data_IF_987167930291
#
_entry.id   IF_987167930291
#
_cell.length_a   1.000
_cell.length_b   1.000
_cell.length_c   1.000
_cell.angle_alpha   90.00
_cell.angle_beta   90.00
_cell.angle_gamma   90.00
#
_symmetry.space_group_name_H-M   'P 1'
#
loop_
_entity.id
_entity.type
_entity.pdbx_description
1 polymer ?
#
# COMPACT_ATOMS: atom_id res chain seq x y z
N UNK A 1 5.22 -17.79 -18.33
CA UNK A 1 5.10 -16.59 -17.48
C UNK A 1 5.43 -17.56 -15.98
N UNK A 2 6.15 -16.66 -15.17
CA UNK A 2 6.39 -16.37 -13.87
C UNK A 2 5.35 -16.91 -12.95
N UNK A 3 4.73 -18.03 -12.29
CA UNK A 3 3.41 -18.09 -11.73
C UNK A 3 3.65 -17.39 -10.47
N UNK A 4 4.31 -17.36 -9.86
CA UNK A 4 4.85 -16.64 -8.52
C UNK A 4 5.42 -15.42 -8.72
N UNK A 5 5.27 -14.05 -7.98
CA UNK A 5 6.23 -12.91 -8.11
C UNK A 5 7.50 -13.04 -7.51
N UNK A 6 7.54 -14.06 -6.38
CA UNK A 6 8.87 -14.51 -6.22
C UNK A 6 9.17 -15.89 -5.52
N UNK A 7 10.27 -16.51 -5.04
CA UNK A 7 10.64 -17.60 -4.30
C UNK A 7 9.72 -17.19 -3.06
N UNK A 8 9.62 -16.31 -2.52
CA UNK A 8 8.93 -16.05 -1.11
C UNK A 8 7.49 -16.76 -1.24
N UNK A 9 6.88 -17.08 -2.09
CA UNK A 9 5.53 -17.75 -2.19
C UNK A 9 5.50 -19.13 -2.15
N UNK A 10 6.64 -19.33 -3.06
CA UNK A 10 6.92 -21.14 -3.04
C UNK A 10 7.49 -21.94 -1.52
N UNK A 11 7.95 -21.10 -0.21
CA UNK A 11 8.30 -21.38 0.85
C UNK A 11 7.47 -22.56 1.53
N UNK A 12 8.06 -23.34 2.37
CA UNK A 12 7.18 -24.56 2.92
C UNK A 12 6.92 -24.15 4.29
N UNK A 13 5.63 -24.21 4.33
CA UNK A 13 4.57 -23.09 5.73
C UNK A 13 5.68 -23.04 6.64
N UNK A 14 6.07 -24.32 7.39
CA UNK A 14 6.98 -24.00 8.33
C UNK A 14 8.39 -23.27 8.54
N UNK A 15 8.82 -23.07 7.11
CA UNK A 15 10.00 -22.04 7.06
C UNK A 15 9.18 -21.08 7.13
N UNK A 16 8.93 -20.18 6.17
CA UNK A 16 7.71 -19.41 6.09
C UNK A 16 8.02 -18.02 7.47
N UNK A 17 7.01 -19.85 8.16
CA UNK A 17 6.62 -18.68 9.53
C UNK A 17 7.99 -18.38 10.68
N UNK A 18 9.06 -19.39 10.38
CA UNK A 18 9.93 -18.62 11.31
C UNK A 18 10.57 -18.19 10.56
N UNK A 19 10.80 -17.57 8.77
CA UNK A 19 11.38 -16.72 8.87
C UNK A 19 10.65 -15.31 9.13
N UNK A 20 9.11 -15.19 9.29
CA UNK A 20 8.32 -14.27 9.29
C UNK A 20 8.56 -13.94 11.21
N UNK A 21 8.45 -14.69 12.08
CA UNK A 21 9.14 -14.32 13.41
C UNK A 21 10.22 -14.13 13.22
N UNK A 22 11.13 -14.21 12.72
CA UNK A 22 12.72 -14.02 12.68
C UNK A 22 12.80 -12.08 12.83
N UNK A 23 11.74 -12.05 11.34
CA UNK A 23 11.84 -10.57 10.87
C UNK A 23 10.85 -9.68 11.77
N UNK A 24 10.08 -10.24 12.26
CA UNK A 24 9.60 -9.49 13.35
C UNK A 24 10.43 -9.09 14.90
N UNK A 25 10.99 -9.95 15.22
CA UNK A 25 11.90 -9.38 15.90
C UNK A 25 12.95 -8.76 16.15
N UNK A 26 13.40 -8.78 14.60
CA UNK A 26 14.32 -7.27 14.25
C UNK A 26 13.09 -6.25 13.84
N UNK A 27 11.99 -6.24 13.42
CA UNK A 27 11.05 -5.20 13.83
C UNK A 27 11.02 -4.70 14.76
N UNK A 28 10.88 -5.26 16.23
CA UNK A 28 10.55 -4.93 17.07
C UNK A 28 11.69 -4.22 17.99
N UNK A 29 12.95 -5.10 17.63
CA UNK A 29 13.98 -4.34 18.07
C UNK A 29 14.05 -2.70 17.52
N UNK A 30 14.25 -2.67 16.41
CA UNK A 30 14.17 -1.42 15.64
C UNK A 30 13.54 -0.28 15.98
N UNK A 31 11.93 -1.12 16.26
CA UNK A 31 11.20 -0.02 16.42
C UNK A 31 11.20 0.53 17.98
N UNK A 32 11.46 -0.30 19.02
CA UNK A 32 12.19 0.01 20.46
C UNK A 32 12.77 0.75 20.87
N UNK A 33 14.12 0.75 19.70
CA UNK A 33 15.14 1.61 19.98
C UNK A 33 14.93 3.08 18.86
N UNK A 34 14.47 2.83 17.87
CA UNK A 34 14.28 4.35 17.32
C UNK A 34 12.80 4.64 17.22
N UNK A 35 12.09 4.47 17.56
CA UNK A 35 10.61 5.01 17.25
C UNK A 35 10.08 5.33 18.43
N UNK A 36 10.35 6.64 18.89
CA UNK A 36 9.84 7.22 20.15
C UNK A 36 8.26 6.82 20.59
N UNK A 37 6.86 6.73 19.93
CA UNK A 37 6.19 6.38 20.42
C UNK A 37 6.05 4.29 20.99
N UNK A 38 7.14 3.91 19.93
CA UNK A 38 7.34 2.35 20.06
C UNK A 38 7.92 2.30 21.24
N UNK A 39 8.86 2.64 21.69
CA UNK A 39 9.88 2.52 22.84
C UNK A 39 9.30 2.58 24.06
N UNK A 40 8.53 3.41 24.49
CA UNK A 40 7.40 3.69 25.27
C UNK A 40 6.11 2.28 25.36
N UNK A 41 5.52 1.85 24.64
CA UNK A 41 4.56 1.48 23.91
C UNK A 41 5.18 -0.59 24.11
N UNK A 42 6.51 -0.63 23.86
CA UNK A 42 6.93 -1.91 24.34
C UNK A 42 7.78 -1.70 25.08
N UNK A 43 8.33 -1.22 26.23
CA UNK A 43 8.99 -0.89 27.22
C UNK A 43 9.19 -2.15 27.51
N UNK A 44 7.87 -2.99 27.93
CA UNK A 44 8.01 -4.10 28.92
C UNK A 44 7.94 -5.24 27.74
N UNK A 45 8.35 -5.44 26.56
CA UNK A 45 8.24 -6.60 25.44
C UNK A 45 9.65 -6.90 24.96
N UNK A 46 9.97 -8.09 26.00
CA UNK A 46 11.57 -8.95 25.19
C UNK A 46 11.37 -9.29 23.77
N UNK A 47 11.91 -8.86 22.60
CA UNK A 47 11.53 -9.00 21.31
C UNK A 47 12.07 -10.62 20.84
N UNK A 48 13.14 -11.09 21.93
CA UNK A 48 13.73 -12.57 21.73
C UNK A 48 12.35 -13.88 22.23
N UNK A 49 11.51 -13.28 23.01
CA UNK A 49 10.63 -14.19 23.61
C UNK A 49 9.42 -13.89 22.63
N UNK A 50 9.47 -13.32 21.23
CA UNK A 50 8.06 -13.62 20.40
C UNK A 50 8.34 -14.58 19.23
N UNK A 51 8.42 -15.77 19.49
CA UNK A 51 8.39 -16.93 19.04
C UNK A 51 7.50 -17.63 18.43
N UNK A 52 6.33 -17.45 18.48
CA UNK A 52 5.18 -18.10 18.44
C UNK A 52 3.84 -17.13 18.43
N UNK A 53 2.74 -17.18 17.74
CA UNK A 53 1.30 -16.43 17.61
C UNK A 53 0.48 -16.37 19.25
N UNK A 54 0.83 -17.02 19.80
CA UNK A 54 0.41 -16.95 21.55
C UNK A 54 1.18 -16.37 22.30
N UNK A 55 2.06 -15.65 21.74
CA UNK A 55 2.83 -14.59 22.47
C UNK A 55 3.12 -12.82 21.46
N UNK A 56 2.88 -13.66 20.10
CA UNK A 56 2.58 -12.05 19.39
C UNK A 56 1.06 -10.78 19.76
N UNK A 57 0.03 -12.96 19.97
CA UNK A 57 -0.85 -11.92 20.48
C UNK A 57 -1.30 -11.36 22.09
N UNK A 58 -0.05 -11.08 22.71
CA UNK A 58 0.48 -10.95 23.92
C UNK A 58 0.66 -9.11 23.35
N UNK A 59 1.28 -8.90 22.26
CA UNK A 59 1.83 -7.32 22.00
C UNK A 59 0.53 -6.50 22.80
N UNK A 60 1.17 -5.02 22.80
CA UNK A 60 0.31 -4.25 22.77
C UNK A 60 -0.26 -3.60 21.24
N UNK A 61 -0.95 -2.94 21.14
CA UNK A 61 -2.26 -3.39 20.43
C UNK A 61 -1.77 -1.31 19.86
N UNK A 62 -1.19 -1.03 19.07
CA UNK A 62 -1.62 0.87 18.71
C UNK A 62 -2.69 0.62 17.82
N UNK A 63 -3.61 1.79 18.71
CA UNK A 63 -4.81 2.19 17.94
C UNK A 63 -4.95 3.67 17.34
N UNK A 64 -5.62 3.18 15.82
CA UNK A 64 -5.03 4.22 14.99
C UNK A 64 -6.20 5.64 16.01
N UNK A 65 -7.37 5.81 16.39
CA UNK A 65 -7.79 6.69 16.75
C UNK A 65 -6.99 7.33 17.92
N UNK A 66 -6.15 6.95 18.68
CA UNK A 66 -5.55 7.64 19.80
C UNK A 66 -4.48 8.57 18.62
N UNK A 67 -3.81 7.83 17.52
CA UNK A 67 -2.88 8.50 16.19
C UNK A 67 -2.96 9.90 16.64
N UNK A 68 -4.26 10.15 15.95
CA UNK A 68 -4.63 11.96 16.04
C UNK A 68 -4.45 12.45 17.11
N UNK A 69 -4.47 12.13 18.38
CA UNK A 69 -4.28 13.02 19.72
C UNK A 69 -2.50 12.89 19.78
N UNK A 70 -1.98 11.61 19.61
CA UNK A 70 -0.58 11.63 19.67
C UNK A 70 -0.27 12.68 18.32
N UNK A 71 -0.63 12.90 17.29
CA UNK A 71 0.17 13.86 16.36
C UNK A 71 0.40 15.10 16.57
N UNK A 72 -0.97 15.33 17.05
CA UNK A 72 -1.73 16.92 18.07
C UNK A 72 -0.52 17.02 19.05
N UNK A 73 -0.30 16.30 19.81
CA UNK A 73 1.04 16.29 21.42
C UNK A 73 2.00 16.49 20.93
N UNK A 74 2.50 16.33 19.47
CA UNK A 74 3.85 16.07 19.04
C UNK A 74 3.77 16.10 17.27
N UNK A 75 3.59 16.92 16.70
CA UNK A 75 3.77 17.35 15.43
C UNK A 75 5.04 16.75 14.60
N UNK A 76 5.27 16.32 13.37
CA UNK A 76 4.19 16.63 12.51
C UNK A 76 3.24 14.86 12.72
N UNK A 77 4.17 13.56 13.49
CA UNK A 77 3.83 12.54 13.10
C UNK A 77 3.63 11.58 14.51
N UNK A 78 3.87 12.12 15.40
CA UNK A 78 3.28 11.51 16.76
C UNK A 78 4.28 10.76 17.37
N UNK A 79 5.69 11.22 17.13
CA UNK A 79 6.87 10.00 17.57
C UNK A 79 6.56 8.77 16.31
N UNK A 80 5.63 8.48 16.01
CA UNK A 80 5.64 7.15 15.22
C UNK A 80 6.27 6.93 14.14
N UNK A 81 7.31 7.49 13.43
CA UNK A 81 8.45 7.61 12.85
C UNK A 81 9.39 7.93 13.05
N UNK A 82 10.34 7.04 12.74
CA UNK A 82 11.89 7.43 12.77
C UNK A 82 12.16 8.87 11.29
N UNK A 83 12.04 9.89 11.91
CA UNK A 83 12.65 11.10 11.09
C UNK A 83 14.21 11.14 10.64
N UNK A 84 15.41 10.70 11.81
CA UNK A 84 16.62 10.98 11.61
C UNK A 84 16.87 10.39 10.64
N UNK A 85 17.90 11.76 9.70
CA UNK A 85 18.60 11.12 8.23
C UNK A 85 17.88 10.75 7.04
N UNK A 86 16.33 10.43 6.98
CA UNK A 86 15.23 9.46 6.69
C UNK A 86 14.88 10.94 5.39
N UNK A 87 14.83 10.47 3.94
CA UNK A 87 13.75 11.11 3.21
C UNK A 87 12.56 10.42 3.35
N UNK A 88 11.70 11.35 3.92
CA UNK A 88 10.01 11.05 3.16
C UNK A 88 9.76 11.86 1.89
N UNK A 89 10.00 10.78 0.66
CA UNK A 89 9.24 11.44 -0.02
C UNK A 89 7.74 12.17 -0.28
N UNK A 90 6.94 11.51 0.51
CA UNK A 90 5.24 11.88 0.64
C UNK A 90 5.07 11.59 2.41
N UNK A 91 3.89 12.80 2.71
CA UNK A 91 3.31 12.16 3.71
C UNK A 91 2.09 12.15 2.79
N UNK A 92 0.90 11.87 3.21
CA UNK A 92 -0.52 11.59 3.03
C UNK A 92 -1.10 11.81 4.74
N UNK A 93 -2.56 11.78 4.21
CA UNK A 93 -4.14 12.06 5.47
C UNK A 93 -4.94 10.97 4.99
N UNK A 94 -4.89 9.94 6.12
CA UNK A 94 -5.93 8.92 5.86
C UNK A 94 -7.34 9.60 6.44
N UNK A 95 -8.04 9.06 6.26
CA UNK A 95 -9.51 9.80 7.06
C UNK A 95 -9.73 9.79 8.31
N UNK A 96 -9.50 10.91 8.80
CA UNK A 96 -9.78 11.17 9.90
C UNK A 96 -8.59 12.44 10.45
N UNK A 97 -8.20 12.70 9.60
CA UNK A 97 -7.18 13.71 9.46
C UNK A 97 -5.69 13.03 10.50
N UNK A 98 -5.60 11.63 9.98
CA UNK A 98 -4.40 11.18 10.78
C UNK A 98 -3.03 10.81 9.58
N UNK A 99 -1.77 11.66 9.68
CA UNK A 99 -0.89 11.62 8.50
C UNK A 99 0.54 10.58 8.64
N UNK A 100 0.24 10.01 7.61
CA UNK A 100 1.45 8.61 7.39
C UNK A 100 2.07 8.67 6.37
N UNK A 101 3.35 8.73 6.59
CA UNK A 101 4.78 9.33 5.68
C UNK A 101 4.89 7.70 5.14
N UNK A 102 5.33 7.91 3.70
CA UNK A 102 5.81 6.75 2.30
C UNK A 102 7.51 7.22 2.95
N UNK A 103 8.29 6.39 2.78
CA UNK A 103 9.80 6.31 2.90
C UNK A 103 10.16 6.11 1.40
N UNK A 104 11.57 6.29 1.06
CA UNK A 104 11.92 6.17 -0.22
C UNK A 104 12.58 4.48 -0.41
N UNK A 105 12.01 3.53 -1.06
CA UNK A 105 11.53 2.89 -1.10
C UNK A 105 10.75 2.33 -2.25
N UNK A 106 11.92 1.14 -3.29
CA UNK A 106 10.38 0.99 -4.01
C UNK A 106 9.36 -0.10 -3.66
N UNK A 107 8.37 -0.38 -4.30
CA UNK A 107 7.39 -0.97 -3.68
C UNK A 107 6.83 -0.82 -2.36
N UNK A 108 7.79 0.16 -1.79
CA UNK A 108 7.19 0.23 -0.17
C UNK A 108 5.78 -0.37 0.01
N UNK A 109 4.74 -0.15 -0.48
CA UNK A 109 3.40 -0.57 -0.24
C UNK A 109 3.15 -2.10 -0.48
N UNK A 110 4.01 -2.29 -1.24
CA UNK A 110 4.05 -4.15 -1.09
C UNK A 110 2.90 -4.55 -2.20
N UNK A 111 2.28 -3.59 -3.09
CA UNK A 111 1.16 -4.11 -4.12
C UNK A 111 1.69 -4.67 -5.18
N UNK A 112 2.89 -4.49 -5.41
CA UNK A 112 3.42 -5.55 -6.65
C UNK A 112 2.75 -7.17 -6.86
N UNK A 113 3.19 -7.20 -5.49
CA UNK A 113 2.61 -8.88 -5.33
C UNK A 113 1.31 -9.44 -5.61
N UNK A 114 0.21 -8.18 -5.65
CA UNK A 114 -1.26 -8.00 -5.30
C UNK A 114 -1.99 -7.86 -7.08
N UNK A 115 -1.14 -7.10 -7.29
CA UNK A 115 -1.05 -6.46 -9.21
C UNK A 115 -0.71 -7.84 -9.89
N UNK A 116 0.31 -8.85 -9.50
CA UNK A 116 0.92 -9.99 -10.01
C UNK A 116 -0.01 -10.95 -10.01
N UNK A 117 -0.79 -11.04 -8.93
CA UNK A 117 -1.44 -12.21 -8.69
C UNK A 117 -2.45 -12.05 -9.31
N UNK A 118 -3.04 -10.96 -9.83
CA UNK A 118 -4.39 -10.83 -10.17
C UNK A 118 -3.92 -10.44 -11.90
N UNK A 119 -2.77 -11.12 -12.43
CA UNK A 119 -2.22 -11.08 -13.66
C UNK A 119 -1.48 -9.69 -14.27
N UNK A 120 -1.01 -9.04 -13.70
CA UNK A 120 -0.84 -7.71 -14.31
C UNK A 120 0.66 -7.75 -14.40
N UNK A 121 1.37 -7.84 -15.55
CA UNK A 121 2.93 -8.19 -16.21
C UNK A 121 4.04 -6.85 -16.51
N UNK A 122 4.94 -7.07 -16.83
CA UNK A 122 5.77 -6.09 -17.61
C UNK A 122 5.13 -5.85 -18.57
N UNK A 123 5.28 -4.04 -19.48
CA UNK A 123 4.67 -3.81 -20.36
C UNK A 123 2.92 -3.69 -20.10
N UNK A 124 2.48 -3.78 -19.19
CA UNK A 124 1.15 -3.57 -19.18
C UNK A 124 1.22 -1.94 -18.82
N UNK A 125 -0.76 -1.73 -19.25
CA UNK A 125 -0.75 -0.36 -19.05
C UNK A 125 -1.71 -0.45 -17.87
N UNK A 126 -1.19 -0.06 -16.82
CA UNK A 126 -2.83 -0.33 -15.93
C UNK A 126 -3.64 1.79 -15.30
N UNK A 127 -4.59 1.45 -15.48
CA UNK A 127 -5.43 2.37 -15.43
C UNK A 127 -5.90 2.72 -14.13
N UNK A 128 -5.54 3.62 -13.48
CA UNK A 128 -5.57 3.95 -11.60
C UNK A 128 -6.60 5.04 -11.62
N UNK A 129 -7.47 4.59 -10.92
CA UNK A 129 -8.68 5.37 -10.64
C UNK A 129 -8.97 5.81 -9.61
N UNK A 130 -7.99 5.46 -8.84
CA UNK A 130 -7.93 5.66 -6.92
C UNK A 130 -7.23 7.22 -6.89
N UNK A 131 -7.67 7.95 -5.79
CA UNK A 131 -7.67 8.99 -5.74
C UNK A 131 -6.17 9.27 -5.39
N UNK A 132 -5.34 10.83 -5.94
CA UNK A 132 -4.23 11.10 -5.86
C UNK A 132 -3.92 12.19 -5.34
N UNK A 133 -5.37 12.49 -4.22
CA UNK A 133 -5.12 13.85 -3.31
C UNK A 133 -5.57 13.24 -2.03
N UNK A 134 -4.82 13.82 -0.65
CA UNK A 134 -4.45 13.77 -0.24
C UNK A 134 -4.30 12.39 0.63
N UNK A 135 -4.97 11.25 0.59
CA UNK A 135 -5.11 9.68 0.56
C UNK A 135 -3.57 9.07 -0.35
N UNK A 136 -3.26 7.75 0.07
CA UNK A 136 -2.01 7.48 -0.64
C UNK A 136 -2.27 6.80 -1.82
N UNK A 137 -3.74 6.00 -1.64
CA UNK A 137 -4.25 5.43 -2.29
C UNK A 137 -3.77 4.74 -4.05
N UNK A 138 -4.40 6.06 -4.67
CA UNK A 138 -3.34 6.21 -5.57
C UNK A 138 -1.96 5.69 -6.15
N UNK A 139 -1.29 6.47 -5.42
CA UNK A 139 0.13 6.19 -5.16
C UNK A 139 0.78 4.91 -5.04
N UNK A 140 -0.01 4.27 -3.90
CA UNK A 140 0.36 2.68 -3.59
C UNK A 140 0.58 1.38 -4.60
N UNK A 141 -1.06 1.82 -5.49
CA UNK A 141 -0.99 0.74 -6.47
C UNK A 141 -0.17 1.50 -7.88
N UNK A 142 0.28 2.90 -8.03
CA UNK A 142 0.96 3.20 -8.73
C UNK A 142 2.42 2.35 -8.74
N UNK A 143 2.86 3.04 -7.37
CA UNK A 143 4.24 2.14 -6.61
C UNK A 143 4.62 0.90 -7.48
N UNK A 144 3.61 -0.21 -6.80
CA UNK A 144 3.34 -1.40 -7.17
C UNK A 144 3.27 -2.08 -8.39
N UNK A 145 2.29 -1.07 -9.38
CA UNK A 145 2.04 -1.25 -11.15
C UNK A 145 3.92 -0.80 -11.49
N UNK A 146 4.88 0.17 -11.22
CA UNK A 146 5.86 0.75 -11.31
C UNK A 146 6.93 -0.69 -11.60
N UNK A 147 6.99 -1.56 -10.08
CA UNK A 147 7.86 -2.13 -9.33
C UNK A 147 7.55 -3.48 -10.10
N UNK A 148 6.47 -3.48 -10.77
CA UNK A 148 6.01 -4.72 -11.87
C UNK A 148 6.91 -4.22 -13.60
N UNK A 149 7.44 -3.37 -13.47
CA UNK A 149 7.56 -2.64 -14.96
C UNK A 149 6.74 -2.08 -15.56
N UNK A 150 5.38 -1.81 -15.09
CA UNK A 150 4.14 -1.49 -15.69
C UNK A 150 4.26 -0.06 -16.15
N UNK A 151 3.22 0.48 -17.24
CA UNK A 151 3.19 1.95 -17.73
C UNK A 151 1.70 2.33 -16.86
N UNK A 152 1.79 3.22 -15.83
CA UNK A 152 0.24 3.86 -14.77
C UNK A 152 -0.44 5.04 -15.95
N UNK A 153 -1.55 4.68 -16.34
CA UNK A 153 -2.15 6.33 -16.74
C UNK A 153 -3.05 6.73 -14.79
N UNK A 154 -2.37 7.94 -14.61
CA UNK A 154 -3.09 8.23 -13.35
C UNK A 154 -4.48 8.96 -13.28
N UNK A 155 -5.64 8.34 -13.59
CA UNK A 155 -7.23 8.86 -13.84
C UNK A 155 -7.43 9.32 -12.70
N UNK A 156 -7.52 9.20 -11.40
CA UNK A 156 -7.78 9.09 -10.13
C UNK A 156 -9.36 9.53 -10.37
N UNK A 157 -10.33 10.10 -9.41
CA UNK A 157 -11.69 10.08 -9.53
C UNK A 157 -12.59 11.27 -10.56
N UNK A 158 -13.32 10.98 -10.65
CA UNK A 158 -14.42 12.14 -11.33
C UNK A 158 -14.23 12.12 -12.63
N UNK A 159 -14.73 13.36 -13.44
CA UNK A 159 -14.58 13.22 -15.17
C UNK A 159 -15.13 11.71 -15.94
N UNK A 160 -15.88 11.32 -15.63
CA UNK A 160 -16.34 9.96 -16.00
C UNK A 160 -16.15 10.16 -17.91
N UNK A 161 -16.45 11.55 -18.38
CA UNK A 161 -16.38 11.22 -19.90
C UNK A 161 -15.43 11.21 -20.10
N UNK A 162 -14.61 12.18 -20.01
CA UNK A 162 -12.84 12.20 -20.20
C UNK A 162 -12.59 10.85 -19.89
N UNK A 163 -12.72 10.25 -19.03
CA UNK A 163 -12.21 9.17 -18.33
C UNK A 163 -12.83 7.75 -19.30
N UNK A 164 -13.48 7.60 -19.93
CA UNK A 164 -14.22 6.36 -20.80
C UNK A 164 -13.82 6.80 -22.67
N UNK A 165 -13.31 8.64 -22.84
CA UNK A 165 -12.32 8.82 -23.97
C UNK A 165 -10.84 8.66 -23.80
N UNK A 166 -10.10 8.50 -22.58
CA UNK A 166 -8.84 8.19 -22.12
C UNK A 166 -8.94 6.53 -22.47
N UNK A 167 -10.11 5.64 -22.01
CA UNK A 167 -9.78 4.51 -21.81
C UNK A 167 -9.77 3.62 -23.36
N UNK A 168 -10.96 4.45 -24.06
CA UNK A 168 -11.14 4.03 -25.66
C UNK A 168 -9.53 4.18 -26.07
N UNK A 169 -9.31 5.21 -26.34
CA UNK A 169 -7.99 5.56 -26.82
C UNK A 169 -6.68 4.72 -26.77
N UNK A 170 -6.31 5.02 -25.07
CA UNK A 170 -5.41 4.21 -24.60
C UNK A 170 -5.67 2.82 -24.39
N UNK A 171 -6.35 2.00 -24.81
CA UNK A 171 -6.82 1.14 -24.61
C UNK A 171 -6.08 -0.01 -23.68
N UNK A 172 -5.87 0.33 -22.17
CA UNK A 172 -5.38 -0.40 -21.16
C UNK A 172 -5.93 -1.46 -20.96
N UNK A 173 -4.74 -2.50 -20.22
CA UNK A 173 -4.75 -4.15 -20.51
C UNK A 173 -5.42 -4.12 -18.97
N UNK A 174 -5.05 -3.41 -17.85
CA UNK A 174 -5.39 -3.52 -16.61
C UNK A 174 -6.18 -2.33 -16.11
N UNK A 175 -7.21 -2.55 -15.07
CA UNK A 175 -8.15 -1.12 -14.34
C UNK A 175 -8.02 -1.40 -12.87
N UNK A 176 -7.68 -0.35 -12.00
CA UNK A 176 -7.35 -0.43 -11.11
C UNK A 176 -8.30 0.98 -10.14
N UNK A 177 -9.35 0.17 -9.42
CA UNK A 177 -10.08 0.97 -8.61
C UNK A 177 -11.33 0.35 -7.83
N UNK A 178 -12.05 1.16 -7.57
CA UNK A 178 -13.56 0.63 -7.21
C UNK A 178 -14.63 -0.34 -8.06
N UNK A 179 -15.18 -1.27 -7.99
CA UNK A 179 -16.17 -1.79 -8.59
C UNK A 179 -17.18 -1.26 -8.67
N UNK A 180 -17.85 -0.36 -7.94
CA UNK A 180 -19.25 0.69 -8.24
C UNK A 180 -18.34 1.76 -9.21
N UNK A 181 -17.20 2.30 -9.05
CA UNK A 181 -17.04 3.43 -9.98
C UNK A 181 -16.57 2.34 -11.72
N UNK A 182 -16.33 1.75 -11.66
CA UNK A 182 -15.81 0.95 -12.78
C UNK A 182 -17.59 0.52 -13.54
N UNK A 183 -18.29 0.35 -12.69
CA UNK A 183 -19.93 0.69 -13.45
C UNK A 183 -20.39 1.26 -13.78
N UNK A 184 -19.78 2.72 -13.43
CA UNK A 184 -20.31 4.26 -13.81
C UNK A 184 -19.44 4.25 -15.07
N UNK A 185 -18.23 3.63 -15.08
CA UNK A 185 -17.43 3.99 -16.47
C UNK A 185 -17.97 3.49 -17.61
N UNK A 186 -18.27 1.96 -17.14
CA UNK A 186 -18.99 1.17 -18.17
C UNK A 186 -20.49 1.63 -18.65
N UNK A 187 -21.07 2.25 -17.90
CA UNK A 187 -22.39 2.29 -18.37
C UNK A 187 -22.35 4.28 -19.15
N UNK A 188 -21.76 5.11 -19.14
CA UNK A 188 -20.99 6.13 -19.36
C UNK A 188 -20.25 5.65 -20.76
N UNK A 189 -20.05 4.62 -21.01
CA UNK A 189 -19.46 4.07 -21.99
C UNK A 189 -20.12 3.27 -23.15
N UNK A 190 -21.30 2.93 -22.69
CA UNK A 190 -22.39 2.64 -23.34
C UNK A 190 -22.89 3.56 -24.12
N UNK A 191 -23.21 4.31 -23.22
CA UNK A 191 -24.19 5.88 -23.21
C UNK A 191 -23.49 6.91 -24.64
N UNK A 192 -22.31 6.83 -24.64
CA UNK A 192 -21.13 7.72 -25.16
C UNK A 192 -20.92 6.56 -26.67
N UNK A 193 -21.11 5.20 -27.11
CA UNK A 193 -20.68 4.41 -27.80
C UNK A 193 -19.39 3.99 -27.96
N UNK A 194 -18.66 4.14 -26.89
CA UNK A 194 -16.88 4.58 -27.07
C UNK A 194 -16.44 2.91 -26.72
N UNK A 195 -15.92 1.95 -27.24
CA UNK A 195 -14.95 1.02 -27.32
C UNK A 195 -14.16 0.99 -25.60
N UNK A 196 -14.85 0.68 -24.83
CA UNK A 196 -13.33 -0.02 -23.73
C UNK A 196 -13.40 -1.48 -23.61
N UNK A 197 -13.86 -2.36 -24.33
CA UNK A 197 -13.52 -3.59 -25.00
C UNK A 197 -12.06 -4.23 -24.18
N UNK A 198 -11.16 -3.66 -24.01
CA UNK A 198 -9.52 -3.57 -24.19
C UNK A 198 -9.34 -4.29 -22.59
N UNK A 199 -10.39 -3.82 -21.40
CA UNK A 199 -10.56 -3.59 -20.14
C UNK A 199 -10.76 -5.24 -19.83
#
# INVERSE_FOLDING_TARGET
MNDFFDELETREPQVREAQQFEQLREQLRYAKVNIPAYADLLQEVDPEEIKDRALLARLPVTRKSEMGEAQAKAPPLGGYTDLKGRRLPRVFASPGAIFEPQADSENFWRLARALHAAGCREGDLVYNTFSYHFTPAGFMLESGAHALGCTVFPAGVGQTELQVQAMAHLRPHFYVGTPSFLKILLDKAKEMKADVSSL
#
